data_IF_943277641525
#
_entry.id   IF_943277641525
#
_cell.length_a   1.000
_cell.length_b   1.000
_cell.length_c   1.000
_cell.angle_alpha   90.00
_cell.angle_beta   90.00
_cell.angle_gamma   90.00
#
_symmetry.space_group_name_H-M   'P 1'
#
loop_
_entity.id
_entity.type
_entity.pdbx_description
1 polymer ?
#
# COMPACT_ATOMS: atom_id res chain seq x y z
N UNK A 1 1.98 2.82 -2.79
CA UNK A 1 0.53 2.87 -2.44
C UNK A 1 0.04 1.70 -2.97
N UNK A 2 0.27 1.19 -4.12
CA UNK A 2 -0.92 -0.47 -4.19
C UNK A 2 0.47 -1.51 -4.13
N UNK A 3 1.27 -1.08 -3.72
CA UNK A 3 2.57 -2.61 -3.12
C UNK A 3 2.07 -3.50 -2.42
N UNK A 4 1.63 -4.35 -2.54
CA UNK A 4 0.93 -5.36 -1.83
C UNK A 4 1.54 -6.21 -0.48
N UNK A 5 3.62 -6.03 -0.44
CA UNK A 5 3.79 -5.80 0.45
C UNK A 5 4.72 -4.80 1.69
N UNK A 6 4.04 -3.73 1.25
CA UNK A 6 4.48 -2.86 1.45
C UNK A 6 2.63 -2.57 3.20
N UNK A 7 3.66 -2.33 4.30
CA UNK A 7 2.72 -2.46 5.51
C UNK A 7 2.04 -1.18 5.97
N UNK A 8 2.99 -0.49 6.04
CA UNK A 8 3.37 1.11 6.92
C UNK A 8 3.37 2.27 5.86
N UNK A 9 2.90 3.38 6.28
CA UNK A 9 3.04 4.30 5.63
C UNK A 9 3.11 5.49 6.08
N UNK A 10 4.13 6.58 6.32
CA UNK A 10 4.37 7.70 7.07
C UNK A 10 4.27 8.86 5.96
N UNK A 11 3.47 9.76 6.39
CA UNK A 11 3.48 11.12 5.83
C UNK A 11 3.41 12.52 6.38
N UNK A 12 4.65 13.17 5.98
CA UNK A 12 4.39 14.91 6.09
C UNK A 12 3.75 15.62 5.63
N UNK A 13 3.12 16.85 6.01
CA UNK A 13 2.41 17.92 5.14
C UNK A 13 3.38 18.98 5.74
N UNK A 14 3.62 20.00 4.48
CA UNK A 14 4.17 20.94 5.26
C UNK A 14 3.40 22.32 3.98
N UNK A 15 2.97 23.33 4.67
CA UNK A 15 3.05 24.38 3.97
C UNK A 15 3.88 25.59 3.48
N UNK A 16 4.73 25.25 2.62
CA UNK A 16 5.59 26.45 1.98
C UNK A 16 5.05 27.57 1.45
N UNK A 17 4.69 28.74 2.20
CA UNK A 17 4.01 29.82 2.10
C UNK A 17 4.50 30.42 1.38
N UNK A 18 5.79 30.54 1.12
CA UNK A 18 6.89 31.62 0.00
C UNK A 18 6.47 31.07 -1.45
N UNK A 19 6.72 30.25 -1.61
CA UNK A 19 6.96 29.68 -2.91
C UNK A 19 5.14 29.11 -3.15
N UNK A 20 4.25 29.52 -2.15
CA UNK A 20 2.51 29.32 -2.46
C UNK A 20 1.98 27.76 -2.60
N UNK A 21 2.79 26.97 -2.21
CA UNK A 21 2.27 25.59 -2.29
C UNK A 21 2.22 24.51 -0.88
N UNK A 22 1.49 23.41 -0.99
CA UNK A 22 1.45 22.50 0.49
C UNK A 22 2.30 21.19 -0.39
N UNK A 23 3.43 21.33 0.32
CA UNK A 23 4.13 19.89 -0.03
C UNK A 23 3.58 18.67 0.67
N UNK A 24 3.18 17.72 0.20
CA UNK A 24 2.93 16.01 0.84
C UNK A 24 4.03 15.36 0.33
N UNK A 25 4.73 14.78 1.26
CA UNK A 25 5.89 13.83 1.14
C UNK A 25 5.33 12.35 1.98
N UNK A 26 4.93 11.52 1.24
CA UNK A 26 4.58 10.03 1.40
C UNK A 26 5.85 9.32 1.79
N UNK A 27 6.16 8.32 2.31
CA UNK A 27 7.29 7.43 2.11
C UNK A 27 6.78 6.29 3.01
N UNK A 28 7.13 4.94 2.22
CA UNK A 28 6.80 3.60 2.58
C UNK A 28 7.40 2.46 3.15
N UNK A 29 7.26 1.47 4.02
CA UNK A 29 8.59 0.93 4.77
C UNK A 29 9.16 -0.32 3.83
N UNK A 30 8.72 -0.36 2.66
CA UNK A 30 9.11 -0.82 1.35
C UNK A 30 9.09 -0.36 0.15
N UNK A 31 10.40 -1.05 -0.78
CA UNK A 31 10.29 -0.62 -1.87
C UNK A 31 10.11 -1.67 -2.78
N UNK A 32 9.39 -1.25 -4.12
CA UNK A 32 9.61 -2.25 -5.13
C UNK A 32 10.50 -2.08 -6.06
N UNK A 33 11.32 -3.61 -5.75
CA UNK A 33 12.20 -3.61 -7.36
C UNK A 33 11.39 -3.74 -8.95
N UNK A 34 12.25 -3.03 -9.89
CA UNK A 34 12.53 -3.25 -11.16
C UNK A 34 11.84 -4.69 -11.74
N UNK A 35 11.12 -4.73 -12.03
CA UNK A 35 10.51 -6.09 -12.45
C UNK A 35 10.17 -7.22 -11.74
N UNK A 36 9.33 -6.85 -10.72
CA UNK A 36 8.49 -7.35 -9.75
C UNK A 36 7.30 -7.08 -9.53
N UNK A 37 6.28 -7.87 -9.59
CA UNK A 37 4.97 -7.35 -9.57
C UNK A 37 4.62 -6.32 -8.59
N UNK A 38 3.90 -5.81 -8.48
CA UNK A 38 3.07 -4.61 -7.62
C UNK A 38 2.22 -5.21 -6.82
N UNK A 39 1.26 -6.07 -7.08
CA UNK A 39 0.93 -7.13 -6.47
C UNK A 39 0.60 -8.36 -7.25
N UNK A 40 0.30 -9.72 -6.16
CA UNK A 40 -0.11 -10.42 -6.78
C UNK A 40 -1.60 -10.97 -7.12
N UNK A 41 -2.13 -10.96 -8.75
CA UNK A 41 -3.30 -10.92 -9.42
C UNK A 41 -3.73 -12.40 -8.64
N UNK A 42 -4.97 -11.80 -8.22
CA UNK A 42 -5.83 -13.12 -8.15
C UNK A 42 -6.40 -14.37 -9.24
N UNK A 43 -6.67 -15.29 -8.84
CA UNK A 43 -7.10 -15.74 -10.28
C UNK A 43 -8.45 -15.64 -10.55
N UNK A 44 -9.46 -15.71 -11.87
CA UNK A 44 -10.56 -15.69 -12.02
C UNK A 44 -11.59 -17.08 -11.33
N UNK A 45 -12.36 -15.99 -10.42
CA UNK A 45 -13.15 -16.92 -8.87
C UNK A 45 -12.71 -16.46 -8.25
N UNK A 46 -11.63 -16.20 -7.89
CA UNK A 46 -10.85 -16.23 -6.52
C UNK A 46 -11.68 -15.13 -5.71
N UNK A 47 -11.70 -15.46 -4.16
CA UNK A 47 -12.30 -13.81 -3.55
C UNK A 47 -11.13 -13.02 -3.14
N UNK A 48 -11.23 -11.90 -3.02
CA UNK A 48 -10.06 -10.96 -2.47
C UNK A 48 -9.38 -11.45 -1.29
N UNK A 49 -8.38 -11.20 -0.84
CA UNK A 49 -7.77 -11.87 0.59
C UNK A 49 -7.41 -13.21 0.16
N UNK A 50 -7.51 -13.88 -0.60
CA UNK A 50 -7.20 -14.78 -1.09
C UNK A 50 -6.09 -15.21 -0.79
N UNK A 51 -4.81 -14.91 -1.36
CA UNK A 51 -3.69 -14.95 -1.44
C UNK A 51 -3.29 -14.16 0.94
N UNK A 52 -3.89 -14.12 1.30
CA UNK A 52 -3.22 -13.98 2.79
C UNK A 52 -3.47 -15.12 3.67
N UNK A 53 -1.76 -15.31 3.77
CA UNK A 53 -1.32 -16.73 4.33
C UNK A 53 -1.10 -16.18 6.03
N UNK A 54 -0.39 -15.37 6.85
CA UNK A 54 -0.22 -15.67 8.27
C UNK A 54 -1.40 -14.52 8.85
N UNK A 55 -1.95 -13.62 7.50
CA UNK A 55 -2.99 -12.38 8.27
C UNK A 55 -4.16 -13.21 8.20
N UNK A 56 -5.29 -12.17 9.17
CA UNK A 56 -6.58 -12.65 8.40
C UNK A 56 -7.14 -11.67 7.83
N UNK A 57 -8.15 -11.70 6.31
CA UNK A 57 -8.64 -10.80 5.81
C UNK A 57 -9.46 -9.51 6.66
N UNK A 58 -9.01 -8.52 6.41
CA UNK A 58 -9.91 -7.19 7.17
C UNK A 58 -10.99 -6.84 7.14
N UNK A 59 -11.15 -6.21 8.02
CA UNK A 59 -13.04 -5.52 8.14
C UNK A 59 -13.23 -4.84 6.87
N UNK A 60 -12.59 -4.13 6.00
CA UNK A 60 -12.71 -3.40 5.14
C UNK A 60 -12.70 -4.47 3.92
N UNK A 61 -12.45 -5.82 4.13
CA UNK A 61 -12.96 -6.71 2.29
C UNK A 61 -11.47 -6.45 1.75
N UNK A 62 -11.11 -7.35 1.40
CA UNK A 62 -9.72 -6.93 0.01
C UNK A 62 -8.82 -6.76 0.87
N UNK A 63 -8.09 -6.70 2.26
CA UNK A 63 -6.76 -6.55 2.43
C UNK A 63 -6.77 -7.50 3.69
N UNK A 64 -5.22 -7.76 3.90
CA UNK A 64 -4.59 -8.36 4.81
C UNK A 64 -4.09 -7.51 5.92
N UNK A 65 -5.00 -8.06 6.83
CA UNK A 65 -5.01 -7.09 7.98
C UNK A 65 -3.95 -8.26 8.68
N UNK A 66 -3.23 -7.92 10.20
CA UNK A 66 -3.25 -8.65 11.31
C UNK A 66 -4.06 -9.45 12.56
#
# INVERSE_FOLDING_TARGET
MAYDQTTKVGCSVETCSKPGFTLVVCQYDKKVDNGKNIYEAAKSGDAACSGCTDKKCGSLEGLCAP
#
